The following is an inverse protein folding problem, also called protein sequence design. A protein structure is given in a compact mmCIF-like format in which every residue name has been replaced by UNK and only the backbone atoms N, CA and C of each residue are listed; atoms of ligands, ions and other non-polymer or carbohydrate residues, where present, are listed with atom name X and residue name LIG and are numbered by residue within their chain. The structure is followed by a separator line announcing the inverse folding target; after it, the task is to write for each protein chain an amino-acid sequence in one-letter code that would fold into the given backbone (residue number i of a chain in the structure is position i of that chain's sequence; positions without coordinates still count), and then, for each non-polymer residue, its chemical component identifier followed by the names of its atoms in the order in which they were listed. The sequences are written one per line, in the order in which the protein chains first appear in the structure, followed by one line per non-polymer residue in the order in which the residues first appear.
data_IF_611267866455
#
_entry.id   IF_611267866455
#
_cell.length_a   1.000
_cell.length_b   1.000
_cell.length_c   1.000
_cell.angle_alpha   90.00
_cell.angle_beta   90.00
_cell.angle_gamma   90.00
#
_symmetry.space_group_name_H-M   'P 1'
#
loop_
_entity.id
_entity.type
_entity.pdbx_description
1 polymer ?
#
# COMPACT_ATOMS: atom_id res chain seq x y z
N UNK A 1 -6.56 -20.78 -51.36
CA UNK A 1 -7.22 -19.72 -51.90
C UNK A 1 -8.96 -20.26 -51.46
N UNK A 2 -9.78 -18.72 -51.39
CA UNK A 2 -10.92 -18.71 -50.40
C UNK A 2 -11.13 -18.69 -48.55
N UNK A 3 -10.38 -17.23 -48.24
CA UNK A 3 -11.99 -15.84 -48.24
C UNK A 3 -12.73 -16.63 -47.05
N UNK A 4 -13.34 -16.12 -45.98
CA UNK A 4 -13.33 -14.50 -45.66
C UNK A 4 -13.00 -14.36 -44.50
N UNK A 5 -12.75 -12.87 -44.82
CA UNK A 5 -12.84 -11.67 -43.45
C UNK A 5 -14.55 -11.48 -43.11
N UNK A 6 -15.06 -11.44 -41.83
CA UNK A 6 -16.08 -11.24 -41.28
C UNK A 6 -15.23 -10.06 -40.29
N UNK A 7 -15.76 -8.71 -40.58
CA UNK A 7 -15.50 -7.32 -40.02
C UNK A 7 -16.84 -7.22 -39.34
N UNK A 8 -17.35 -7.32 -37.94
CA UNK A 8 -18.78 -7.12 -37.67
C UNK A 8 -18.52 -5.45 -36.98
N UNK A 9 -18.47 -3.91 -37.57
CA UNK A 9 -18.56 -2.84 -37.07
C UNK A 9 -19.68 -2.46 -35.96
N UNK A 10 -19.79 -2.47 -35.39
CA UNK A 10 -20.54 -1.81 -34.54
C UNK A 10 -20.97 -0.59 -34.42
N UNK A 11 -22.05 -0.04 -35.15
CA UNK A 11 -22.37 1.17 -35.45
C UNK A 11 -22.95 2.11 -33.89
N UNK A 12 -22.50 2.74 -32.98
CA UNK A 12 -22.99 3.24 -32.08
C UNK A 12 -23.13 5.18 -32.42
N UNK A 13 -24.09 5.31 -32.80
CA UNK A 13 -24.29 7.11 -32.67
C UNK A 13 -25.53 7.24 -31.18
N UNK A 14 -24.86 8.27 -30.90
CA UNK A 14 -25.37 9.04 -30.35
C UNK A 14 -24.92 10.41 -30.30
N UNK A 15 -25.05 11.79 -30.48
CA UNK A 15 -25.94 12.85 -30.05
C UNK A 15 -25.47 13.47 -28.91
N UNK A 16 -25.44 14.73 -28.29
CA UNK A 16 -25.08 15.61 -29.16
C UNK A 16 -24.49 16.67 -28.32
N UNK A 17 -24.17 18.42 -28.24
CA UNK A 17 -23.73 19.67 -28.28
C UNK A 17 -24.59 19.55 -26.74
N UNK A 18 -23.48 20.65 -26.29
CA UNK A 18 -24.08 22.38 -26.37
C UNK A 18 -23.10 23.06 -25.91
N UNK A 19 -23.09 24.47 -26.42
CA UNK A 19 -22.29 25.34 -26.01
C UNK A 19 -23.17 26.23 -24.57
N UNK A 20 -21.63 27.17 -24.10
CA UNK A 20 -22.05 28.75 -24.04
C UNK A 20 -22.50 28.48 -22.28
N UNK A 21 -21.11 29.20 -21.75
CA UNK A 21 -21.65 30.40 -20.26
C UNK A 21 -21.41 29.95 -19.20
N UNK A 22 -20.64 30.86 -18.71
CA UNK A 22 -20.74 31.86 -17.57
C UNK A 22 -19.59 32.04 -16.33
N UNK A 23 -19.52 33.57 -16.62
CA UNK A 23 -18.21 34.17 -15.57
C UNK A 23 -19.29 34.18 -14.38
N UNK A 24 -18.17 33.58 -13.17
CA UNK A 24 -18.40 34.09 -12.15
C UNK A 24 -17.47 34.46 -11.13
N UNK A 25 -16.53 35.95 -11.24
CA UNK A 25 -15.88 36.45 -9.80
C UNK A 25 -16.49 36.67 -8.79
N UNK A 26 -16.39 35.48 -8.04
CA UNK A 26 -16.88 36.02 -6.71
C UNK A 26 -15.94 35.74 -5.33
N UNK A 27 -15.67 36.52 -4.49
CA UNK A 27 -14.72 36.23 -3.38
C UNK A 27 -15.29 34.71 -2.78
N UNK A 28 -14.95 33.71 -2.49
CA UNK A 28 -15.82 32.60 -1.30
C UNK A 28 -15.12 33.31 0.01
N UNK A 29 -15.74 33.47 1.10
CA UNK A 29 -15.60 33.64 2.29
C UNK A 29 -14.94 32.64 2.85
N UNK A 30 -13.76 32.69 3.44
CA UNK A 30 -13.27 32.08 4.58
C UNK A 30 -14.15 31.40 5.27
N UNK A 31 -14.56 29.94 5.46
CA UNK A 31 -14.91 28.97 5.85
C UNK A 31 -14.16 28.10 6.75
N UNK A 32 -13.27 28.59 8.00
CA UNK A 32 -12.88 27.68 8.80
C UNK A 32 -13.61 26.11 8.57
N UNK A 33 -12.80 24.36 7.96
CA UNK A 33 -13.45 23.37 7.97
C UNK A 33 -12.14 23.25 9.00
N UNK A 34 -12.11 22.99 10.58
CA UNK A 34 -11.53 22.14 12.01
C UNK A 34 -12.15 20.74 11.32
N UNK A 35 -11.78 20.28 10.33
CA UNK A 35 -11.60 18.47 10.46
C UNK A 35 -10.46 18.25 11.28
N UNK A 36 -10.20 18.09 12.76
CA UNK A 36 -9.54 17.50 13.84
C UNK A 36 -9.09 16.18 12.56
N UNK A 37 -8.05 16.20 12.08
CA UNK A 37 -7.32 15.27 11.64
C UNK A 37 -7.19 14.18 12.61
N UNK A 38 -7.64 13.12 13.77
CA UNK A 38 -7.45 12.81 14.56
C UNK A 38 -6.98 11.40 13.58
N UNK A 39 -5.43 11.46 14.05
CA UNK A 39 -4.40 10.85 13.10
C UNK A 39 -5.07 8.92 13.23
N UNK A 40 -5.54 8.50 12.83
CA UNK A 40 -5.82 7.22 12.25
C UNK A 40 -5.19 6.21 13.42
N UNK A 41 -5.70 6.05 14.55
CA UNK A 41 -4.66 5.00 15.43
C UNK A 41 -4.55 3.85 14.70
N UNK A 42 -3.44 3.18 14.10
CA UNK A 42 -3.86 1.98 13.76
C UNK A 42 -3.83 1.17 14.49
N UNK A 43 -4.60 0.58 15.32
CA UNK A 43 -4.46 -0.76 16.44
C UNK A 43 -3.64 -1.59 16.07
N UNK A 44 -2.45 -1.65 17.64
CA UNK A 44 -1.46 -2.56 17.61
C UNK A 44 -1.67 -3.93 17.11
N UNK A 45 -0.55 -4.49 16.35
CA UNK A 45 -0.74 -5.56 16.17
C UNK A 45 -0.67 -6.53 16.92
N UNK A 46 -1.91 -7.37 17.23
CA UNK A 46 -2.29 -8.79 17.94
C UNK A 46 -0.91 -9.13 18.08
N UNK A 47 -0.72 -9.81 19.19
CA UNK A 47 0.12 -11.01 19.89
C UNK A 47 -0.56 -12.31 18.69
N UNK A 48 0.49 -12.63 18.35
CA UNK A 48 0.79 -13.62 17.64
C UNK A 48 0.46 -13.55 15.84
N UNK A 49 0.67 -12.51 15.60
CA UNK A 49 0.68 -12.23 13.96
C UNK A 49 1.90 -12.64 13.37
N UNK A 50 1.99 -12.33 12.33
CA UNK A 50 3.44 -12.40 11.96
C UNK A 50 3.49 -11.79 10.74
N UNK A 51 4.95 -11.20 10.91
CA UNK A 51 5.32 -10.24 9.92
C UNK A 51 6.33 -10.48 8.89
N UNK A 52 6.59 -10.98 7.92
CA UNK A 52 7.89 -11.28 7.01
C UNK A 52 8.27 -9.89 6.57
N UNK A 53 9.46 -9.66 6.85
CA UNK A 53 10.49 -8.67 6.07
C UNK A 53 11.02 -9.09 4.41
N UNK A 54 11.14 -8.45 3.56
CA UNK A 54 11.88 -8.61 2.68
C UNK A 54 13.56 -8.31 2.86
N UNK A 55 14.10 -9.32 2.88
CA UNK A 55 15.76 -9.19 2.62
C UNK A 55 16.15 -9.61 1.38
N UNK A 56 15.64 -10.04 0.20
CA UNK A 56 16.31 -10.02 -1.39
C UNK A 56 17.32 -8.76 -1.49
N UNK A 57 18.21 -8.93 -2.72
CA UNK A 57 19.30 -8.35 -2.82
C UNK A 57 18.29 -6.55 -2.80
N UNK A 58 17.29 -6.51 -3.51
CA UNK A 58 16.94 -5.53 -3.66
C UNK A 58 16.42 -4.63 -2.87
N UNK A 59 15.47 -4.85 -1.49
CA UNK A 59 15.48 -4.71 -0.49
C UNK A 59 16.36 -4.45 0.69
N UNK A 60 17.72 -5.52 0.60
CA UNK A 60 19.09 -4.93 1.14
C UNK A 60 19.51 -3.83 1.36
N UNK A 61 19.55 -3.63 -0.34
CA UNK A 61 20.63 -2.23 -0.92
C UNK A 61 19.00 -0.85 -0.52
N UNK A 62 18.03 -1.21 -0.62
CA UNK A 62 17.27 0.12 -0.45
C UNK A 62 17.17 0.39 1.31
N UNK A 63 17.50 -0.37 2.10
CA UNK A 63 17.12 -0.36 3.65
C UNK A 63 17.05 -1.22 4.64
N UNK A 64 16.42 -2.68 4.08
CA UNK A 64 16.38 -3.64 4.94
C UNK A 64 17.25 -3.93 6.14
N UNK A 65 18.22 -4.03 5.64
CA UNK A 65 19.50 -4.00 6.96
C UNK A 65 19.31 -3.73 7.87
N UNK A 66 18.87 -2.51 7.55
CA UNK A 66 18.17 -1.63 9.01
C UNK A 66 17.01 -1.72 10.13
N UNK A 67 16.39 -2.03 8.59
CA UNK A 67 15.03 -1.78 9.45
C UNK A 67 14.74 -3.82 10.11
N UNK A 68 15.20 -4.43 9.24
CA UNK A 68 15.31 -5.74 10.54
C UNK A 68 15.63 -5.89 11.71
N UNK A 69 16.93 -5.44 12.52
CA UNK A 69 17.15 -5.21 13.62
C UNK A 69 16.03 -4.64 14.36
N UNK A 70 15.45 -3.75 14.26
CA UNK A 70 14.25 -2.78 14.65
C UNK A 70 13.11 -3.70 14.42
N UNK A 71 12.17 -4.39 13.47
CA UNK A 71 11.94 -5.23 13.76
C UNK A 71 11.78 -6.60 14.68
N UNK A 72 12.35 -7.21 14.52
CA UNK A 72 12.63 -8.43 15.63
C UNK A 72 12.54 -7.71 17.12
N UNK A 73 13.31 -6.36 17.33
CA UNK A 73 13.15 -6.05 18.86
C UNK A 73 11.92 -5.87 19.17
N UNK A 74 11.03 -4.72 18.59
CA UNK A 74 9.79 -4.36 18.30
C UNK A 74 8.88 -5.46 18.53
N UNK A 75 9.32 -6.60 17.65
CA UNK A 75 8.09 -7.72 17.16
C UNK A 75 7.82 -8.27 18.49
N UNK A 76 9.53 -8.87 19.22
CA UNK A 76 9.60 -9.68 20.49
C UNK A 76 9.06 -9.02 21.48
N UNK A 77 9.14 -7.62 21.83
CA UNK A 77 8.69 -6.72 22.89
C UNK A 77 6.65 -7.20 22.82
N UNK A 78 6.50 -6.84 21.34
CA UNK A 78 4.77 -7.32 21.00
C UNK A 78 4.33 -8.61 21.07
N UNK A 79 5.25 -9.63 20.93
CA UNK A 79 5.22 -10.94 20.69
C UNK A 79 4.20 -11.36 19.21
N UNK A 80 5.01 -11.01 18.60
CA UNK A 80 4.66 -10.79 17.04
C UNK A 80 5.80 -11.69 16.91
N UNK A 81 4.97 -12.78 15.64
CA UNK A 81 6.45 -12.78 14.83
C UNK A 81 7.25 -12.32 13.79
N UNK A 82 8.55 -12.53 13.75
CA UNK A 82 9.64 -11.66 12.61
C UNK A 82 9.87 -12.71 11.67
N UNK A 83 9.75 -12.90 10.31
CA UNK A 83 9.78 -14.23 9.38
C UNK A 83 10.69 -13.18 8.68
N UNK A 84 11.82 -13.73 8.19
CA UNK A 84 12.24 -13.11 6.83
C UNK A 84 12.04 -13.92 5.31
N UNK A 85 12.01 -13.47 4.43
CA UNK A 85 11.70 -13.73 2.58
C UNK A 85 12.94 -13.51 1.65
N UNK A 86 13.35 -14.13 1.21
CA UNK A 86 13.66 -13.48 -0.19
C UNK A 86 13.42 -12.30 -1.11
N UNK A 87 11.63 -12.78 -1.32
CA UNK A 87 10.52 -11.32 -2.15
C UNK A 87 9.39 -11.67 -1.48
N UNK A 88 8.93 -10.65 -1.25
CA UNK A 88 7.46 -11.62 -0.77
C UNK A 88 6.32 -10.97 -2.03
N UNK A 89 6.88 -9.95 -2.91
CA UNK A 89 5.94 -10.20 -3.81
C UNK A 89 6.33 -10.68 -5.45
N UNK A 90 7.00 -11.28 -5.55
CA UNK A 90 7.47 -12.03 -6.85
C UNK A 90 8.44 -10.92 -7.48
N UNK A 91 9.07 -10.34 -6.85
CA UNK A 91 9.80 -8.87 -7.45
C UNK A 91 8.54 -8.03 -8.22
N UNK A 92 7.60 -8.10 -8.10
CA UNK A 92 6.83 -7.17 -8.74
C UNK A 92 6.79 -5.71 -8.17
N UNK A 93 7.42 -5.22 -6.93
CA UNK A 93 7.27 -4.21 -5.94
C UNK A 93 8.62 -4.25 -5.83
N UNK A 94 9.55 -4.73 -6.10
CA UNK A 94 11.27 -4.26 -5.36
C UNK A 94 11.90 -3.49 -5.55
N UNK A 95 11.12 -2.34 -6.58
CA UNK A 95 11.20 -0.90 -7.12
C UNK A 95 10.84 -0.16 -5.89
N UNK A 96 10.01 -0.31 -4.36
CA UNK A 96 9.30 0.43 -3.92
C UNK A 96 10.30 -0.31 -2.67
N UNK A 97 10.84 -0.82 -2.13
CA UNK A 97 11.05 -1.75 -1.21
C UNK A 97 11.87 -0.76 -0.33
N UNK A 98 12.06 -1.36 1.15
CA UNK A 98 11.94 -2.36 1.66
C UNK A 98 10.28 -2.58 1.77
N UNK A 99 10.13 -4.04 1.39
CA UNK A 99 8.56 -4.38 1.24
C UNK A 99 8.30 -4.94 2.74
N UNK A 100 7.33 -4.93 3.16
CA UNK A 100 7.28 -5.70 4.37
C UNK A 100 5.52 -6.39 4.14
N UNK A 101 5.44 -7.83 4.46
CA UNK A 101 3.93 -8.47 4.72
C UNK A 101 3.53 -8.70 5.45
N UNK A 102 1.89 -8.66 6.24
CA UNK A 102 1.76 -8.34 7.23
C UNK A 102 0.49 -9.46 7.18
N UNK A 103 0.71 -10.99 8.25
CA UNK A 103 -0.14 -11.65 8.47
C UNK A 103 -1.16 -11.35 9.88
N UNK A 104 -2.36 -11.38 9.85
CA UNK A 104 -2.58 -10.61 11.18
C UNK A 104 -3.67 -12.69 11.91
N UNK A 105 -3.20 -12.27 13.51
CA UNK A 105 -3.99 -13.55 13.35
C UNK A 105 -5.04 -14.19 12.93
N UNK A 106 -5.03 -15.35 12.63
CA UNK A 106 -6.22 -16.11 12.00
C UNK A 106 -6.64 -15.41 10.69
N UNK A 107 -5.52 -14.44 10.00
CA UNK A 107 -5.90 -14.77 8.60
C UNK A 107 -5.29 -15.52 7.82
N UNK A 108 -6.22 -16.11 7.07
CA UNK A 108 -5.75 -17.65 6.36
C UNK A 108 -5.96 -17.13 4.52
N UNK A 109 -5.05 -16.92 3.76
CA UNK A 109 -5.30 -16.08 2.80
C UNK A 109 -4.25 -15.82 1.89
N UNK A 110 -4.26 -16.44 0.34
CA UNK A 110 -3.17 -16.47 -0.42
C UNK A 110 -2.73 -15.25 -0.77
N UNK A 111 -3.57 -13.59 -0.48
CA UNK A 111 -3.22 -12.34 -0.40
C UNK A 111 -3.00 -11.80 0.97
N UNK A 112 -1.54 -11.80 1.16
CA UNK A 112 -1.77 -10.49 2.63
C UNK A 112 -1.17 -9.34 2.39
N UNK A 113 -1.88 -8.24 3.25
CA UNK A 113 -1.12 -6.95 2.71
C UNK A 113 0.11 -6.67 3.22
N UNK A 114 0.78 -5.90 1.65
CA UNK A 114 2.36 -5.52 1.78
C UNK A 114 2.34 -3.98 1.82
N UNK A 115 3.17 -3.72 2.77
CA UNK A 115 3.65 -2.37 2.97
C UNK A 115 4.92 -1.67 2.08
N UNK A 116 4.92 -1.24 1.65
CA UNK A 116 6.02 -0.60 0.88
C UNK A 116 6.75 0.44 1.64
N UNK A 117 8.75 0.84 1.27
CA UNK A 117 9.07 1.92 1.55
C UNK A 117 9.54 2.25 3.00
N UNK A 118 9.57 0.76 3.77
CA UNK A 118 9.60 0.72 4.97
C UNK A 118 11.27 0.97 5.35
N UNK A 119 11.37 2.46 6.01
CA UNK A 119 13.09 2.81 5.93
C UNK A 119 13.44 2.88 6.85
N UNK A 120 12.02 3.64 7.86
CA UNK A 120 12.56 4.59 9.01
C UNK A 120 12.56 3.91 10.15
N UNK A 121 12.33 4.14 11.48
CA UNK A 121 12.04 3.33 12.53
C UNK A 121 10.19 3.43 12.59
N UNK A 122 10.28 5.01 12.34
CA UNK A 122 8.94 5.51 12.46
C UNK A 122 8.05 4.84 11.33
N UNK A 123 8.45 4.26 10.20
CA UNK A 123 7.92 3.46 9.42
C UNK A 123 7.59 1.91 10.58
N UNK A 124 8.35 1.26 10.84
CA UNK A 124 8.55 0.19 11.42
C UNK A 124 7.59 -0.08 12.31
N UNK A 125 7.39 1.19 13.63
CA UNK A 125 6.38 1.73 14.49
C UNK A 125 5.25 1.35 13.61
N UNK A 126 4.72 2.49 12.50
CA UNK A 126 3.65 2.40 11.63
C UNK A 126 2.81 0.95 11.52
N UNK A 127 4.13 0.20 10.65
CA UNK A 127 3.55 -1.04 10.10
C UNK A 127 2.87 -2.25 11.45
N UNK A 128 3.84 -1.88 12.57
CA UNK A 128 3.16 -2.80 13.98
C UNK A 128 1.94 -1.92 14.76
N UNK A 129 1.71 -0.94 14.11
CA UNK A 129 0.36 -0.22 14.64
C UNK A 129 1.07 0.29 15.89
N UNK A 130 2.02 0.66 16.41
CA UNK A 130 2.38 1.31 17.82
C UNK A 130 2.73 3.00 16.92
N UNK A 131 1.95 3.99 18.09
CA UNK A 131 2.36 5.44 17.83
C UNK A 131 3.02 5.86 18.90
#
# INVERSE_FOLDING_TARGET
MTLSFIVASIAVLLFAQNANGFLSTGPLPMQQLITGSSPLAAEPLERGSTVVVCTGPTCSKTGSKKTLPIFKQLGEELGINVETFSCVSDCAECGLGPNVEVRKKGDEGPFYPIKNGIKTEEDVRSVLGIN
#
